data_IF_166552044231
#
_entry.id   IF_166552044231
#
_cell.length_a   1.000
_cell.length_b   1.000
_cell.length_c   1.000
_cell.angle_alpha   90.00
_cell.angle_beta   90.00
_cell.angle_gamma   90.00
#
_symmetry.space_group_name_H-M   'P 1'
#
loop_
_entity.id
_entity.type
_entity.pdbx_description
1 polymer ?
#
# COMPACT_ATOMS: atom_id res chain seq x y z
N UNK A 1 11.01 -19.70 -13.50
CA UNK A 1 11.96 -18.73 -14.02
C UNK A 1 12.76 -18.74 -12.39
N UNK A 2 13.85 -18.59 -12.27
CA UNK A 2 15.08 -17.63 -11.68
C UNK A 2 14.87 -16.62 -11.19
N UNK A 3 15.29 -16.60 -9.80
CA UNK A 3 15.99 -15.35 -9.07
C UNK A 3 16.51 -13.75 -9.86
N UNK A 4 17.78 -14.09 -10.71
CA UNK A 4 18.33 -13.65 -11.62
C UNK A 4 17.39 -12.99 -12.37
N UNK A 5 16.77 -13.75 -13.34
CA UNK A 5 15.32 -13.67 -14.61
C UNK A 5 14.43 -12.75 -14.21
N UNK A 6 14.07 -13.09 -13.07
CA UNK A 6 12.70 -12.11 -12.22
C UNK A 6 13.69 -10.52 -11.72
N UNK A 7 14.90 -10.44 -11.35
CA UNK A 7 15.57 -9.28 -11.56
C UNK A 7 15.84 -8.55 -12.12
N UNK A 8 16.24 -9.17 -13.40
CA UNK A 8 16.32 -8.74 -15.11
C UNK A 8 14.98 -8.53 -15.49
N UNK A 9 13.79 -9.29 -15.47
CA UNK A 9 12.70 -8.58 -15.51
C UNK A 9 11.96 -7.48 -14.92
N UNK A 10 12.24 -7.19 -13.78
CA UNK A 10 11.67 -5.50 -13.22
C UNK A 10 13.19 -4.99 -13.43
N UNK A 11 13.74 -5.22 -13.72
CA UNK A 11 14.98 -3.78 -14.28
C UNK A 11 14.55 -3.40 -15.52
N UNK A 12 14.09 -4.16 -16.03
CA UNK A 12 13.41 -4.05 -17.78
C UNK A 12 12.40 -3.40 -17.97
N UNK A 13 11.75 -3.67 -16.70
CA UNK A 13 9.98 -2.73 -16.90
C UNK A 13 10.34 -1.57 -15.87
N UNK A 14 11.38 -1.40 -14.88
CA UNK A 14 11.57 0.05 -15.02
C UNK A 14 13.04 0.87 -15.67
N UNK A 15 13.06 0.21 -16.90
CA UNK A 15 13.84 1.12 -17.93
C UNK A 15 15.20 0.80 -17.60
N UNK A 16 15.65 0.42 -16.70
CA UNK A 16 16.97 1.03 -16.11
C UNK A 16 18.34 0.10 -16.96
N UNK A 17 19.28 0.27 -16.96
CA UNK A 17 20.35 0.10 -17.49
C UNK A 17 20.84 -1.22 -16.18
N UNK A 18 21.97 -2.00 -16.43
CA UNK A 18 22.42 -3.01 -15.76
C UNK A 18 23.74 -2.13 -15.03
N UNK A 19 24.64 -0.81 -15.50
CA UNK A 19 24.71 0.05 -14.86
C UNK A 19 24.09 1.07 -14.07
N UNK A 20 23.29 1.33 -14.08
CA UNK A 20 22.38 2.07 -13.74
C UNK A 20 21.58 1.55 -12.64
N UNK A 21 21.34 0.57 -12.58
CA UNK A 21 20.68 -0.38 -11.74
C UNK A 21 21.75 -1.18 -10.60
N UNK A 22 22.56 -1.11 -10.60
CA UNK A 22 23.41 -1.43 -9.80
C UNK A 22 24.01 -0.63 -9.04
N UNK A 23 24.16 1.16 -9.74
CA UNK A 23 24.85 1.92 -8.84
C UNK A 23 23.67 2.36 -7.69
N UNK A 24 22.20 2.07 -7.95
CA UNK A 24 20.98 2.38 -7.45
C UNK A 24 21.27 1.86 -5.83
N UNK A 25 21.83 0.23 -5.71
CA UNK A 25 22.12 -0.43 -4.64
C UNK A 25 23.69 -0.43 -4.34
N UNK A 26 24.31 0.59 -4.37
CA UNK A 26 25.93 0.53 -4.30
C UNK A 26 26.33 -0.73 -4.61
N UNK A 27 26.13 -0.75 -6.08
CA UNK A 27 26.62 -2.34 -6.65
C UNK A 27 27.45 -1.89 -7.62
N UNK A 28 28.50 -3.07 -7.97
CA UNK A 28 29.29 -2.84 -9.45
C UNK A 28 28.94 -3.53 -10.20
N UNK A 29 28.58 -3.00 -11.82
CA UNK A 29 27.99 -3.48 -12.95
C UNK A 29 28.00 -4.85 -12.51
N UNK A 30 29.24 -5.42 -12.45
CA UNK A 30 29.77 -6.95 -12.73
C UNK A 30 28.95 -8.02 -11.47
N UNK A 31 28.71 -6.94 -10.02
CA UNK A 31 27.84 -7.97 -9.60
C UNK A 31 26.46 -8.05 -9.76
N UNK A 32 25.62 -7.20 -10.66
CA UNK A 32 24.52 -6.94 -11.44
C UNK A 32 24.24 -7.90 -12.10
N UNK A 33 25.21 -8.16 -12.94
CA UNK A 33 25.56 -8.84 -14.19
C UNK A 33 25.73 -10.86 -13.25
N UNK A 34 26.46 -10.88 -12.37
CA UNK A 34 26.48 -12.52 -11.64
C UNK A 34 25.21 -12.54 -10.74
N UNK A 35 24.39 -11.74 -10.21
CA UNK A 35 22.83 -11.56 -9.80
C UNK A 35 21.79 -12.12 -10.96
N UNK A 36 21.96 -11.40 -12.14
CA UNK A 36 20.94 -11.73 -13.01
C UNK A 36 21.39 -13.21 -13.69
N UNK A 37 22.56 -13.29 -13.36
CA UNK A 37 22.94 -14.80 -14.40
C UNK A 37 22.47 -15.91 -12.82
N UNK A 38 22.14 -15.54 -11.95
CA UNK A 38 22.18 -16.56 -10.40
C UNK A 38 23.31 -17.04 -10.27
N UNK A 39 24.56 -16.29 -10.69
CA UNK A 39 25.66 -16.88 -9.74
C UNK A 39 26.10 -16.39 -8.88
N UNK A 40 25.30 -15.50 -7.91
CA UNK A 40 25.05 -14.84 -6.73
C UNK A 40 23.68 -14.11 -6.57
N UNK A 41 23.44 -13.53 -5.56
CA UNK A 41 21.96 -13.07 -4.83
C UNK A 41 22.47 -11.76 -4.35
N UNK A 42 21.85 -10.84 -4.81
CA UNK A 42 21.50 -9.43 -3.78
C UNK A 42 21.58 -9.31 -2.68
N UNK A 43 21.90 -8.71 -1.77
CA UNK A 43 22.16 -8.91 -0.23
C UNK A 43 20.14 -7.95 0.04
N UNK A 44 20.11 -8.21 1.24
CA UNK A 44 18.59 -7.02 1.94
C UNK A 44 18.93 -5.87 1.39
N UNK A 45 20.05 -5.03 1.60
CA UNK A 45 20.44 -3.43 1.16
C UNK A 45 19.63 -3.40 0.20
N UNK A 46 20.40 -4.31 -1.26
CA UNK A 46 20.33 -3.92 -2.76
C UNK A 46 18.45 -4.04 -2.77
N UNK A 47 18.29 -5.14 -2.09
CA UNK A 47 16.50 -5.35 -2.58
C UNK A 47 15.87 -3.57 -1.85
N UNK A 48 16.34 -2.77 -0.59
CA UNK A 48 16.08 -1.85 -0.26
C UNK A 48 15.93 -1.02 -0.32
N UNK A 49 17.06 -0.37 -1.28
CA UNK A 49 17.29 0.39 -2.13
C UNK A 49 16.53 -0.14 -3.47
N UNK A 50 15.80 -0.78 -4.40
CA UNK A 50 15.52 -1.13 -5.53
C UNK A 50 14.08 -0.70 -5.56
N UNK A 51 13.26 -1.15 -4.11
CA UNK A 51 12.23 -1.01 -3.47
C UNK A 51 11.79 0.38 -3.65
N UNK A 52 12.71 1.34 -3.20
CA UNK A 52 12.08 2.77 -3.48
C UNK A 52 12.03 3.41 -4.67
N UNK A 53 12.51 2.59 -5.80
CA UNK A 53 12.23 3.22 -6.97
C UNK A 53 11.24 2.04 -7.47
N UNK A 54 10.26 1.65 -6.93
CA UNK A 54 9.14 0.25 -7.57
C UNK A 54 9.51 -0.37 -7.92
N UNK A 55 10.29 -1.11 -7.51
CA UNK A 55 10.95 -2.67 -7.88
C UNK A 55 9.90 -3.52 -6.77
N UNK A 56 9.09 -4.58 -7.11
CA UNK A 56 8.37 -5.47 -6.70
C UNK A 56 9.60 -6.28 -6.10
N UNK A 57 9.56 -6.39 -4.85
CA UNK A 57 10.70 -7.15 -4.28
C UNK A 57 10.19 -8.68 -4.22
N UNK A 58 9.03 -8.69 -3.70
CA UNK A 58 7.72 -9.81 -3.59
C UNK A 58 7.97 -10.73 -4.93
N UNK A 59 8.07 -10.16 -6.02
CA UNK A 59 7.96 -11.02 -7.17
C UNK A 59 9.34 -11.63 -7.39
N UNK A 60 10.33 -10.63 -7.34
CA UNK A 60 11.91 -11.17 -7.25
C UNK A 60 11.98 -12.47 -6.05
N UNK A 61 11.68 -12.16 -5.55
CA UNK A 61 12.18 -13.15 -4.31
C UNK A 61 11.27 -14.48 -4.21
N UNK A 62 9.88 -14.07 -4.21
CA UNK A 62 8.90 -15.27 -4.64
C UNK A 62 8.78 -16.01 -5.87
N UNK A 63 8.60 -15.15 -6.61
CA UNK A 63 8.11 -15.31 -8.29
C UNK A 63 6.23 -14.84 -8.15
N UNK A 64 5.76 -14.37 -7.35
CA UNK A 64 4.50 -14.06 -7.10
C UNK A 64 4.60 -12.59 -7.03
N UNK A 65 3.82 -12.10 -8.33
CA UNK A 65 3.41 -9.99 -8.33
C UNK A 65 2.32 -9.90 -7.10
N UNK A 66 2.50 -8.69 -6.45
CA UNK A 66 1.60 -8.16 -5.72
C UNK A 66 0.28 -8.04 -6.28
N UNK A 67 -0.64 -8.49 -6.52
CA UNK A 67 -2.44 -8.83 -6.97
C UNK A 67 -3.13 -7.27 -6.01
N UNK A 68 -2.83 -6.28 -6.77
CA UNK A 68 -3.66 -5.60 -6.86
C UNK A 68 -3.32 -4.14 -6.82
N UNK A 69 -2.32 -3.65 -6.60
CA UNK A 69 -1.82 -1.76 -6.96
C UNK A 69 -0.92 -2.32 -8.18
N UNK A 70 -1.11 -1.66 -9.28
CA UNK A 70 -0.17 -0.66 -10.53
C UNK A 70 0.78 -0.25 -9.92
N UNK A 71 2.16 -1.02 -10.38
CA UNK A 71 3.41 -0.47 -9.46
C UNK A 71 3.53 1.16 -10.70
N UNK A 72 4.50 2.08 -10.30
CA UNK A 72 4.69 3.10 -10.47
C UNK A 72 5.25 3.15 -11.91
N UNK A 73 5.97 1.94 -12.34
CA UNK A 73 6.18 1.52 -13.83
C UNK A 73 5.44 0.69 -14.37
N UNK A 74 4.47 0.66 -14.45
CA UNK A 74 3.54 -0.43 -15.02
C UNK A 74 2.91 1.08 -15.71
N UNK A 75 2.11 1.85 -15.03
CA UNK A 75 1.23 3.06 -15.89
C UNK A 75 2.21 3.72 -17.42
N UNK A 76 3.68 3.96 -17.10
CA UNK A 76 3.97 4.16 -18.27
C UNK A 76 3.96 3.84 -19.92
N UNK A 77 3.17 2.44 -19.59
CA UNK A 77 3.41 1.58 -20.52
C UNK A 77 1.93 1.56 -20.99
N UNK A 78 0.87 1.77 -20.95
CA UNK A 78 -0.43 1.86 -20.69
C UNK A 78 -1.04 3.63 -21.43
N UNK A 79 -0.21 4.57 -21.37
CA UNK A 79 -0.40 5.48 -22.02
C UNK A 79 0.23 5.50 -23.67
N UNK A 80 0.78 4.33 -24.02
CA UNK A 80 1.07 4.98 -25.57
C UNK A 80 -0.35 4.17 -26.11
N UNK A 81 -1.20 5.83 -26.22
CA UNK A 81 -2.41 5.75 -27.28
C UNK A 81 -2.29 5.30 -28.47
N UNK A 82 -2.85 4.19 -29.26
CA UNK A 82 -3.53 3.68 -30.60
C UNK A 82 -3.50 5.16 -31.52
N UNK A 83 -2.35 6.07 -32.24
CA UNK A 83 -2.93 6.96 -32.93
C UNK A 83 -3.66 7.03 -33.96
N UNK A 84 -5.04 5.92 -34.22
CA UNK A 84 -6.33 5.95 -35.01
C UNK A 84 -7.37 6.08 -34.19
N UNK A 85 -7.56 6.87 -33.01
CA UNK A 85 -9.06 7.28 -32.51
C UNK A 85 -9.69 9.08 -32.52
N UNK A 86 -8.97 9.58 -33.34
CA UNK A 86 -9.01 11.20 -33.73
C UNK A 86 -9.36 11.17 -34.87
N UNK A 87 -9.71 10.38 -35.88
CA UNK A 87 -10.67 10.59 -36.82
C UNK A 87 -11.98 10.51 -36.96
N UNK A 88 -12.82 9.77 -36.44
CA UNK A 88 -14.30 9.40 -36.45
C UNK A 88 -14.65 10.16 -35.63
N UNK A 89 -14.67 11.13 -34.73
CA UNK A 89 -15.73 11.49 -33.72
C UNK A 89 -15.72 12.90 -34.09
N UNK A 90 -16.28 13.61 -34.94
CA UNK A 90 -16.75 14.81 -35.74
C UNK A 90 -17.77 15.55 -34.60
N UNK A 91 -17.52 15.60 -33.73
CA UNK A 91 -18.28 16.18 -32.81
C UNK A 91 -18.02 18.06 -32.55
N UNK A 92 -19.35 18.81 -33.52
CA UNK A 92 -18.42 20.13 -33.00
C UNK A 92 -18.21 21.13 -31.75
N UNK A 93 -17.46 21.37 -31.16
CA UNK A 93 -17.21 22.31 -29.83
C UNK A 93 -17.97 23.27 -29.90
N UNK A 94 -18.70 23.40 -30.72
CA UNK A 94 -19.48 24.37 -31.15
C UNK A 94 -21.19 24.10 -30.13
N UNK A 95 -21.69 22.89 -29.91
CA UNK A 95 -22.64 22.32 -29.16
C UNK A 95 -22.48 21.94 -27.79
N UNK A 96 -21.93 21.64 -27.25
CA UNK A 96 -21.58 21.88 -25.65
C UNK A 96 -21.77 23.10 -24.93
N UNK A 97 -21.29 24.23 -25.60
CA UNK A 97 -21.41 25.39 -25.00
C UNK A 97 -23.22 26.03 -24.87
N UNK A 98 -23.80 25.71 -25.87
CA UNK A 98 -25.61 26.03 -25.78
C UNK A 98 -26.43 24.99 -24.76
N UNK A 99 -25.92 24.32 -24.39
CA UNK A 99 -26.62 23.28 -23.17
C UNK A 99 -26.47 24.25 -21.94
N UNK A 100 -25.32 24.53 -22.02
CA UNK A 100 -24.96 25.49 -20.05
C UNK A 100 -25.24 26.32 -19.77
N UNK A 101 -26.57 27.42 -20.34
CA UNK A 101 -27.24 28.33 -20.34
C UNK A 101 -28.84 28.62 -20.22
N UNK A 102 -29.06 27.35 -19.95
CA UNK A 102 -30.55 27.26 -19.86
C UNK A 102 -30.83 26.06 -18.68
N UNK A 103 -32.15 26.94 -17.71
CA UNK A 103 -32.43 26.31 -16.75
C UNK A 103 -31.90 25.93 -15.26
N UNK A 104 -31.74 27.02 -14.59
CA UNK A 104 -32.26 26.77 -12.76
C UNK A 104 -33.70 26.75 -12.80
N UNK A 105 -34.48 25.81 -12.01
CA UNK A 105 -35.83 25.55 -11.19
C UNK A 105 -35.84 24.29 -11.06
N UNK A 106 -36.26 24.70 -9.55
CA UNK A 106 -37.31 22.78 -9.36
C UNK A 106 -38.40 23.03 -9.55
N UNK A 107 -39.52 22.16 -8.89
CA UNK A 107 -39.97 21.69 -7.90
C UNK A 107 -39.52 20.37 -7.92
N UNK A 108 -40.40 20.47 -6.43
CA UNK A 108 -40.13 18.58 -6.10
C UNK A 108 -41.17 17.68 -5.89
N UNK A 109 -41.24 16.16 -5.93
CA UNK A 109 -42.32 15.54 -5.22
C UNK A 109 -41.87 14.26 -4.47
N UNK A 110 -41.99 14.21 -3.72
CA UNK A 110 -41.39 12.91 -2.34
C UNK A 110 -42.71 11.70 -2.96
N UNK A 111 -41.70 10.34 -2.47
CA UNK A 111 -41.70 9.12 -2.53
C UNK A 111 -41.14 8.28 -1.47
N UNK A 112 -41.80 8.93 0.13
CA UNK A 112 -41.82 7.88 1.44
C UNK A 112 -41.79 6.54 1.39
N UNK A 113 -40.71 5.28 1.75
CA UNK A 113 -41.31 4.37 2.30
C UNK A 113 -41.05 2.84 1.63
N UNK A 114 -39.87 2.40 2.59
CA UNK A 114 -39.72 0.80 2.98
C UNK A 114 -38.76 0.83 4.30
N UNK A 115 -39.43 1.08 5.07
CA UNK A 115 -38.59 0.43 6.15
C UNK A 115 -39.13 -1.08 6.75
N UNK A 116 -37.96 -1.77 7.02
CA UNK A 116 -38.35 -3.35 6.88
C UNK A 116 -37.09 -4.30 7.25
N UNK A 117 -36.54 -4.23 8.50
CA UNK A 117 -35.78 -5.25 9.45
C UNK A 117 -34.25 -5.53 8.56
N UNK A 118 -33.27 -5.26 9.17
CA UNK A 118 -32.58 -6.44 10.22
C UNK A 118 -32.47 -7.58 9.54
N UNK A 119 -30.96 -7.88 8.91
CA UNK A 119 -30.27 -8.63 8.94
C UNK A 119 -28.35 -8.51 9.78
N UNK A 120 -27.74 -8.65 10.36
CA UNK A 120 -26.35 -8.84 10.78
C UNK A 120 -25.40 -9.84 9.75
N UNK A 121 -25.11 -9.72 8.78
CA UNK A 121 -23.95 -10.58 7.94
C UNK A 121 -22.88 -9.42 7.82
N UNK A 122 -22.07 -10.04 8.78
CA UNK A 122 -20.30 -9.88 8.45
C UNK A 122 -20.05 -9.42 7.07
N UNK A 123 -19.72 -8.04 6.83
CA UNK A 123 -19.27 -7.71 5.73
C UNK A 123 -17.80 -7.38 6.09
N UNK A 124 -17.09 -8.75 6.23
CA UNK A 124 -15.46 -8.67 6.12
C UNK A 124 -15.12 -7.86 4.92
N UNK A 125 -14.37 -6.50 4.66
CA UNK A 125 -14.20 -6.02 3.53
C UNK A 125 -13.98 -4.71 4.05
N UNK A 126 -13.00 -3.74 4.19
CA UNK A 126 -12.90 -3.40 4.45
C UNK A 126 -11.42 -2.71 4.06
N UNK A 127 -11.63 -1.41 2.77
CA UNK A 127 -10.08 -1.14 1.55
C UNK A 127 -9.39 -1.12 3.10
N UNK A 128 -7.72 -1.22 2.11
CA UNK A 128 -7.02 -0.97 3.06
C UNK A 128 -6.44 0.65 2.84
N UNK A 129 -6.83 1.60 4.22
CA UNK A 129 -6.37 3.11 3.92
C UNK A 129 -7.28 3.47 5.47
N UNK A 130 -7.93 2.79 6.13
CA UNK A 130 -8.58 3.54 7.18
C UNK A 130 -7.71 2.51 8.45
N UNK A 131 -7.07 3.54 8.80
CA UNK A 131 -6.74 3.38 10.72
C UNK A 131 -8.18 2.73 11.21
N UNK A 132 -7.72 2.05 11.67
CA UNK A 132 -9.04 1.16 12.55
C UNK A 132 -8.91 1.59 13.71
N UNK A 133 -10.02 2.60 14.07
CA UNK A 133 -9.78 3.86 15.60
C UNK A 133 -10.23 2.59 16.80
N UNK A 134 -10.81 1.48 16.62
CA UNK A 134 -11.29 0.79 17.58
C UNK A 134 -9.95 -0.60 18.01
N UNK A 135 -9.26 -0.42 17.07
CA UNK A 135 -7.80 -1.49 17.45
C UNK A 135 -7.22 -0.74 17.92
N UNK A 136 -6.83 0.62 17.79
CA UNK A 136 -5.74 1.80 18.35
C UNK A 136 -6.39 2.16 19.96
N UNK A 137 -7.81 2.07 20.02
CA UNK A 137 -8.31 2.44 21.44
C UNK A 137 -8.22 1.59 22.58
N UNK A 138 -7.80 0.17 21.34
CA UNK A 138 -7.61 -0.92 22.44
C UNK A 138 -6.22 -1.06 23.14
N UNK A 139 -5.53 -0.72 21.82
CA UNK A 139 -4.07 -0.59 22.25
C UNK A 139 -3.19 0.38 23.09
N UNK A 140 -4.38 1.52 23.23
CA UNK A 140 -3.87 2.90 23.89
C UNK A 140 -4.54 2.07 25.34
N UNK A 141 -5.28 1.46 25.69
CA UNK A 141 -6.51 1.06 26.94
C UNK A 141 -5.51 0.03 27.61
N UNK A 142 -4.19 -0.46 26.51
CA UNK A 142 -4.15 -1.92 27.03
C UNK A 142 -2.28 -1.53 27.60
N UNK A 143 -1.68 -0.34 27.38
CA UNK A 143 -0.70 0.49 27.10
C UNK A 143 -0.39 1.28 28.49
N UNK A 144 -1.75 2.00 28.67
CA UNK A 144 -2.78 2.37 29.99
C UNK A 144 -2.48 1.46 31.12
N UNK A 145 -3.45 0.41 31.19
CA UNK A 145 -3.08 -0.63 32.21
C UNK A 145 -1.79 -0.96 32.16
N UNK A 146 -0.99 -1.33 31.35
CA UNK A 146 0.35 -1.91 31.49
C UNK A 146 1.81 -0.88 32.33
N UNK A 147 1.31 0.17 31.70
CA UNK A 147 1.90 1.17 32.81
C UNK A 147 1.52 1.74 34.38
N UNK A 148 0.08 1.21 34.51
CA UNK A 148 -0.40 1.06 35.73
C UNK A 148 -0.05 0.53 36.76
N UNK A 149 -0.02 -1.11 36.33
CA UNK A 149 0.65 -2.04 36.67
C UNK A 149 2.26 -2.05 36.90
N UNK A 150 2.73 -1.37 36.50
CA UNK A 150 4.05 -1.02 36.21
C UNK A 150 4.63 0.71 37.13
N UNK A 151 3.57 0.81 37.70
CA UNK A 151 3.51 2.28 38.41
C UNK A 151 4.32 3.19 37.90
N UNK A 152 4.30 3.19 36.40
CA UNK A 152 4.80 4.06 35.60
C UNK A 152 3.47 5.13 35.02
N UNK A 153 3.76 6.79 35.23
CA UNK A 153 2.85 7.32 34.55
C UNK A 153 3.86 7.68 32.79
N UNK A 154 3.08 7.28 31.96
CA UNK A 154 3.23 8.24 30.51
C UNK A 154 2.65 9.58 30.20
N UNK A 155 3.96 10.44 29.80
CA UNK A 155 3.46 10.98 29.09
C UNK A 155 2.42 10.79 27.50
N UNK A 156 1.44 11.69 27.46
CA UNK A 156 0.63 11.70 26.28
C UNK A 156 0.97 11.37 25.36
N UNK A 157 2.09 12.32 24.83
CA UNK A 157 3.03 12.42 23.63
C UNK A 157 3.60 10.99 23.03
N UNK A 158 4.31 10.21 24.63
CA UNK A 158 5.00 8.98 24.74
C UNK A 158 4.12 7.82 24.38
N UNK A 159 3.07 7.81 24.86
CA UNK A 159 1.82 6.97 24.88
C UNK A 159 1.39 6.70 22.90
N UNK A 160 1.12 8.03 22.52
CA UNK A 160 0.83 7.85 21.07
C UNK A 160 1.44 7.58 20.11
N UNK A 161 2.82 8.15 20.34
CA UNK A 161 4.09 7.05 19.65
C UNK A 161 4.02 5.69 19.77
N UNK A 162 3.96 5.28 21.11
CA UNK A 162 4.10 3.59 21.01
C UNK A 162 2.83 3.35 20.29
N UNK A 163 2.02 3.38 20.93
CA UNK A 163 0.36 3.03 20.22
C UNK A 163 0.66 3.24 18.96
N UNK A 164 1.43 3.78 18.08
CA UNK A 164 1.55 3.76 17.04
C UNK A 164 2.07 2.72 16.29
N UNK A 165 3.71 2.68 17.01
CA UNK A 165 4.47 1.73 17.02
C UNK A 165 3.29 -0.05 16.62
N UNK A 166 3.00 -0.06 18.07
CA UNK A 166 2.26 -1.46 18.33
C UNK A 166 1.37 -1.63 17.30
N UNK A 167 0.50 -0.75 16.73
CA UNK A 167 -0.07 -0.53 15.37
C UNK A 167 0.69 -1.07 14.56
N UNK A 168 1.47 -0.44 14.23
CA UNK A 168 2.18 -0.80 12.82
C UNK A 168 2.25 -2.04 12.63
N UNK A 169 2.98 -2.77 13.91
CA UNK A 169 3.24 -4.03 14.07
C UNK A 169 2.16 -5.11 14.22
N UNK A 170 1.18 -4.70 14.29
CA UNK A 170 0.40 -5.72 14.47
C UNK A 170 -0.85 -5.81 13.35
N UNK A 171 -0.63 -4.36 12.59
CA UNK A 171 -1.28 -4.19 11.59
C UNK A 171 -1.43 -5.33 10.44
N UNK A 172 -0.45 -6.34 10.02
CA UNK A 172 -0.52 -7.51 9.32
C UNK A 172 -1.30 -8.58 10.14
N UNK A 173 -1.80 -9.05 10.97
CA UNK A 173 -2.52 -9.84 11.87
C UNK A 173 -3.86 -9.67 12.27
N UNK A 174 -4.31 -10.72 11.82
CA UNK A 174 -6.54 -10.65 11.67
C UNK A 174 -6.91 -10.81 12.93
N UNK A 175 -6.03 -11.65 13.60
CA UNK A 175 -6.58 -11.86 14.74
C UNK A 175 -5.20 -11.19 16.44
N UNK A 176 -5.93 -10.39 17.37
CA UNK A 176 -4.91 -9.94 18.28
C UNK A 176 -4.61 -11.30 19.48
N UNK A 177 -3.49 -12.08 19.11
CA UNK A 177 -3.60 -13.41 19.87
C UNK A 177 -2.80 -12.53 21.42
N UNK A 178 -4.15 -12.81 22.40
CA UNK A 178 -3.57 -12.25 23.08
C UNK A 178 -2.38 -12.04 24.07
N UNK A 179 -1.58 -13.49 24.64
CA UNK A 179 -0.60 -13.26 24.93
C UNK A 179 0.89 -13.13 23.77
N UNK A 180 0.81 -12.70 23.18
CA UNK A 180 1.64 -11.61 22.33
C UNK A 180 1.48 -10.26 22.32
N UNK A 181 0.46 -9.85 21.78
CA UNK A 181 0.29 -8.49 22.81
C UNK A 181 0.88 -8.44 24.20
N UNK A 182 0.49 -9.08 25.10
CA UNK A 182 1.01 -8.74 26.37
C UNK A 182 2.69 -9.13 26.93
N UNK A 183 3.24 -9.80 25.66
CA UNK A 183 4.56 -9.90 25.53
C UNK A 183 5.14 -8.35 25.29
N UNK A 184 5.07 -8.24 23.85
CA UNK A 184 4.80 -6.65 23.36
C UNK A 184 4.74 -5.71 23.89
N UNK A 185 3.44 -5.37 24.53
CA UNK A 185 3.50 -4.75 25.57
C UNK A 185 4.14 -4.64 26.81
N UNK A 186 4.68 -5.39 27.06
CA UNK A 186 5.62 -5.84 28.33
C UNK A 186 6.91 -5.43 28.05
N UNK A 187 7.57 -5.53 26.95
CA UNK A 187 8.86 -5.12 26.26
C UNK A 187 8.93 -3.92 25.78
N UNK A 188 7.74 -2.81 25.70
CA UNK A 188 7.46 -1.43 25.31
C UNK A 188 7.90 -0.92 26.51
N UNK A 189 6.97 -1.16 27.41
CA UNK A 189 6.51 -0.32 28.77
C UNK A 189 8.03 -0.67 29.37
N UNK A 190 8.73 -1.63 29.85
CA UNK A 190 10.32 -1.42 30.17
C UNK A 190 11.26 -0.85 29.83
N UNK A 191 11.19 -0.62 28.62
CA UNK A 191 12.11 0.35 27.78
C UNK A 191 12.25 1.68 28.57
#
# INVERSE_FOLDING_TARGET
MNLGARLKAERERLGLSQTDFAAIAGASKHAQINWEKGAAAPNAVALEAWERIGLDVLYVVTGRRASGLPMPGDVVREMSLPGQALRESGVALGQVVKELKAVGAMPGQALEGVTGQSNPTSVSGLPPSCIDPERLSRIVEMLETAARLAGRKWQVKKLVAVAAEVYNILADEPALDEPKVERILKLVVNR
#
